data_IF_403819811181
#
_entry.id   IF_403819811181
#
_cell.length_a   1.000
_cell.length_b   1.000
_cell.length_c   1.000
_cell.angle_alpha   90.00
_cell.angle_beta   90.00
_cell.angle_gamma   90.00
#
_symmetry.space_group_name_H-M   'P 1'
#
loop_
_entity.id
_entity.type
_entity.pdbx_description
1 polymer ?
#
# COMPACT_ATOMS: atom_id res chain seq x y z
N UNK A 1 -23.33 -2.93 5.25
CA UNK A 1 -21.68 -2.68 5.81
C UNK A 1 -21.13 -1.85 6.77
N UNK A 2 -21.11 -2.52 8.00
CA UNK A 2 -20.34 -1.62 8.95
C UNK A 2 -18.89 -1.47 8.94
N UNK A 3 -18.39 -0.36 8.86
CA UNK A 3 -17.03 0.28 9.13
C UNK A 3 -16.53 1.09 10.17
N UNK A 4 -15.39 0.26 11.13
CA UNK A 4 -14.70 0.73 12.41
C UNK A 4 -13.83 1.68 11.35
N UNK A 5 -13.46 2.94 12.89
CA UNK A 5 -12.56 3.27 12.59
C UNK A 5 -11.10 3.13 12.07
N UNK A 6 -10.79 1.95 12.79
CA UNK A 6 -9.56 0.84 12.17
C UNK A 6 -9.76 0.56 10.97
N UNK A 7 -10.92 0.09 10.18
CA UNK A 7 -10.94 -0.04 8.93
C UNK A 7 -10.84 0.85 8.14
N UNK A 8 -11.30 2.04 8.43
CA UNK A 8 -10.93 3.02 7.60
C UNK A 8 -9.65 3.43 7.21
N UNK A 9 -8.87 3.43 8.26
CA UNK A 9 -7.26 3.93 8.78
C UNK A 9 -6.48 2.48 8.46
N UNK A 10 -6.78 1.12 8.40
CA UNK A 10 -6.17 0.18 7.42
C UNK A 10 -6.43 0.61 6.17
N UNK A 11 -7.72 0.43 5.38
CA UNK A 11 -8.03 0.66 4.25
C UNK A 11 -6.64 2.09 3.69
N UNK A 12 -7.23 3.04 4.16
CA UNK A 12 -6.25 3.99 3.76
C UNK A 12 -4.58 4.28 3.89
N UNK A 13 -4.12 3.30 4.69
CA UNK A 13 -2.73 2.76 5.07
C UNK A 13 -2.19 2.29 3.49
N UNK A 14 -2.97 0.84 3.72
CA UNK A 14 -3.14 0.11 2.52
C UNK A 14 -3.00 1.01 0.96
N UNK A 15 -3.70 1.35 0.51
CA UNK A 15 -4.47 2.40 -0.70
C UNK A 15 -3.38 3.26 -0.24
N UNK A 16 -2.15 4.12 0.08
CA UNK A 16 -1.51 5.05 0.39
C UNK A 16 -0.10 4.16 -0.02
N UNK A 17 0.43 3.00 0.77
CA UNK A 17 1.34 1.93 0.75
C UNK A 17 1.67 1.53 -0.74
N UNK A 18 0.27 1.46 -1.43
CA UNK A 18 0.48 0.31 -2.72
C UNK A 18 0.82 1.74 -3.94
N UNK A 19 0.10 2.86 -3.47
CA UNK A 19 0.28 4.31 -5.11
C UNK A 19 1.45 4.93 -4.78
N UNK A 20 2.24 4.66 -3.43
CA UNK A 20 3.41 5.42 -3.31
C UNK A 20 4.08 4.54 -3.46
N UNK A 21 4.38 3.43 -3.61
CA UNK A 21 5.66 1.96 -4.07
C UNK A 21 5.21 2.11 -5.69
N UNK A 22 3.61 2.58 -6.21
CA UNK A 22 3.53 2.14 -7.69
C UNK A 22 3.82 3.91 -8.01
N UNK A 23 3.78 5.08 -7.16
CA UNK A 23 4.77 6.54 -7.77
C UNK A 23 5.79 6.48 -7.74
N UNK A 24 6.71 5.54 -7.04
CA UNK A 24 8.12 5.60 -6.74
C UNK A 24 8.77 4.83 -8.05
N UNK A 25 8.10 3.71 -8.30
CA UNK A 25 8.13 3.08 -9.10
C UNK A 25 8.45 3.67 -10.60
N UNK A 26 7.04 4.17 -10.88
CA UNK A 26 6.59 5.40 -12.21
C UNK A 26 7.48 6.13 -12.42
N UNK A 27 7.46 6.71 -11.05
CA UNK A 27 8.15 8.04 -11.18
C UNK A 27 9.38 8.02 -11.92
N UNK A 28 10.52 6.97 -11.43
CA UNK A 28 12.05 6.85 -11.34
C UNK A 28 12.36 5.87 -11.94
N UNK A 29 12.00 4.69 -12.55
CA UNK A 29 12.77 3.51 -13.34
C UNK A 29 14.34 3.49 -12.81
N UNK A 30 14.08 3.63 -11.69
CA UNK A 30 15.54 4.08 -10.95
C UNK A 30 15.81 2.26 -10.72
N UNK A 31 17.45 2.64 -11.15
CA UNK A 31 18.34 1.19 -10.49
C UNK A 31 18.40 1.20 -9.09
N UNK A 32 18.21 0.00 -8.54
CA UNK A 32 18.17 -0.59 -7.07
C UNK A 32 19.04 0.43 -6.33
N UNK A 33 20.14 1.14 -6.65
CA UNK A 33 21.13 2.07 -6.20
C UNK A 33 20.56 3.66 -5.73
N UNK A 34 19.85 3.40 -6.67
CA UNK A 34 19.28 5.23 -6.38
C UNK A 34 17.63 5.32 -5.46
N UNK A 35 17.61 4.14 -6.28
CA UNK A 35 15.96 3.73 -4.83
C UNK A 35 16.39 4.04 -3.11
N UNK A 36 17.63 2.86 -3.18
CA UNK A 36 18.05 3.21 -1.61
C UNK A 36 18.47 4.54 -1.45
N UNK A 37 19.46 5.59 -2.49
CA UNK A 37 19.48 6.50 -2.11
C UNK A 37 18.67 7.86 -1.60
N UNK A 38 17.54 7.62 -2.93
CA UNK A 38 16.21 8.15 -2.58
C UNK A 38 15.46 7.88 -0.89
N UNK A 39 15.57 6.64 -0.65
CA UNK A 39 14.70 6.23 0.64
C UNK A 39 15.76 7.21 1.66
N UNK A 40 17.13 7.15 1.55
CA UNK A 40 18.46 7.39 2.48
C UNK A 40 17.96 9.28 2.38
N UNK A 41 17.47 9.72 1.92
CA UNK A 41 17.33 11.37 1.15
C UNK A 41 15.93 12.05 1.85
N UNK A 42 14.69 11.11 1.29
CA UNK A 42 13.20 11.21 1.24
C UNK A 42 12.78 10.82 2.62
N UNK A 43 13.27 9.43 2.87
CA UNK A 43 12.56 8.59 4.06
C UNK A 43 12.02 7.58 2.82
N UNK A 44 11.39 6.09 3.88
CA UNK A 44 11.60 5.04 3.15
C UNK A 44 9.41 5.35 2.83
N UNK A 45 8.82 4.93 1.91
CA UNK A 45 7.43 4.95 1.58
C UNK A 45 6.97 4.31 3.59
N UNK A 46 7.36 3.79 4.18
CA UNK A 46 6.87 3.63 5.16
C UNK A 46 6.71 4.53 6.04
N UNK A 47 7.87 5.26 6.20
CA UNK A 47 7.39 6.53 6.90
C UNK A 47 7.09 7.41 6.42
N UNK A 48 6.78 7.59 5.16
CA UNK A 48 5.76 8.62 4.16
C UNK A 48 4.15 7.96 4.53
N UNK A 49 3.95 6.48 4.91
CA UNK A 49 2.40 6.63 5.39
C UNK A 49 2.19 7.04 6.81
N UNK A 50 3.09 6.59 7.37
CA UNK A 50 3.25 6.98 8.80
C UNK A 50 3.01 8.25 9.10
N UNK A 51 3.78 9.10 8.42
CA UNK A 51 3.38 10.79 8.70
C UNK A 51 2.18 11.06 8.12
N UNK A 52 1.59 10.65 7.01
CA UNK A 52 0.07 10.54 6.58
C UNK A 52 -1.03 10.28 7.36
N UNK A 53 -0.91 9.22 7.78
CA UNK A 53 -1.50 8.81 9.14
C UNK A 53 -1.33 9.13 10.82
N UNK A 54 -0.40 10.27 10.58
CA UNK A 54 -0.64 10.84 11.83
C UNK A 54 -0.08 9.93 13.57
N UNK A 55 0.63 8.58 12.90
CA UNK A 55 1.37 7.68 13.66
C UNK A 55 2.71 8.21 14.47
N UNK A 56 3.02 8.20 15.77
CA UNK A 56 4.22 7.79 16.23
C UNK A 56 5.27 7.22 16.21
N UNK A 57 4.80 5.86 15.17
CA UNK A 57 6.35 4.98 14.79
C UNK A 57 5.62 4.21 13.81
N UNK A 58 6.93 3.49 12.68
CA UNK A 58 6.37 3.41 11.70
C UNK A 58 5.83 2.06 12.26
N UNK A 59 6.27 1.01 12.93
CA UNK A 59 5.68 -0.01 13.66
C UNK A 59 4.50 0.02 13.98
N UNK A 60 4.00 1.02 14.75
CA UNK A 60 2.35 1.28 14.37
C UNK A 60 1.77 0.89 13.34
N UNK A 61 2.46 1.10 12.52
CA UNK A 61 1.49 1.18 11.11
C UNK A 61 1.59 -0.10 10.53
N UNK A 62 2.82 -0.20 10.81
CA UNK A 62 3.40 -1.82 10.56
C UNK A 62 2.49 -3.25 10.91
N UNK A 63 2.29 -3.16 12.48
CA UNK A 63 1.80 -4.11 12.98
C UNK A 63 0.46 -3.84 13.45
N UNK A 64 -0.18 -2.85 13.47
CA UNK A 64 -1.56 -2.66 13.71
C UNK A 64 -2.14 -2.61 12.75
N UNK A 65 -1.82 -1.55 11.95
CA UNK A 65 -2.86 -1.48 11.07
C UNK A 65 -2.33 -2.23 9.29
N UNK A 66 -1.04 -2.71 9.32
CA UNK A 66 -0.98 -3.46 8.20
C UNK A 66 -0.23 -4.88 8.49
N UNK A 67 -0.62 -5.11 9.64
CA UNK A 67 -0.15 -6.86 10.06
C UNK A 67 -0.62 -7.80 9.01
N UNK A 68 -1.45 -7.47 8.37
CA UNK A 68 -2.10 -8.43 7.47
C UNK A 68 -1.43 -8.94 6.29
N UNK A 69 -1.07 -7.85 5.66
CA UNK A 69 -0.36 -7.34 4.60
C UNK A 69 1.41 -7.59 4.46
N UNK A 70 1.57 -7.53 5.82
CA UNK A 70 3.32 -8.08 6.21
C UNK A 70 3.54 -9.14 5.48
N UNK A 71 2.99 -10.46 5.71
CA UNK A 71 3.47 -11.34 5.39
C UNK A 71 2.97 -11.73 3.39
N UNK A 72 2.71 -11.00 3.16
CA UNK A 72 2.40 -11.03 1.13
C UNK A 72 3.76 -10.53 0.93
N UNK A 73 4.58 -11.35 0.13
CA UNK A 73 5.59 -10.23 -0.99
C UNK A 73 5.67 -8.97 -1.63
N UNK A 74 5.09 -8.07 -0.25
CA UNK A 74 4.39 -6.87 -1.44
C UNK A 74 5.65 -6.34 -2.37
N UNK A 75 6.32 -6.40 -2.20
CA UNK A 75 7.59 -6.04 -3.55
C UNK A 75 7.27 -7.14 -4.43
N UNK A 76 7.05 -8.23 -4.37
CA UNK A 76 7.04 -9.22 -5.33
C UNK A 76 5.50 -9.14 -6.49
N UNK A 77 4.50 -8.65 -5.50
CA UNK A 77 3.47 -8.35 -6.03
C UNK A 77 3.10 -6.82 -6.62
N UNK A 78 4.34 -6.43 -6.08
CA UNK A 78 4.69 -4.37 -6.93
C UNK A 78 5.61 -4.31 -8.10
N UNK A 79 6.54 -5.71 -7.93
CA UNK A 79 7.76 -5.80 -8.82
C UNK A 79 7.50 -6.90 -10.20
N UNK A 80 5.84 -7.20 -10.22
CA UNK A 80 5.75 -7.97 -11.20
C UNK A 80 5.93 -6.65 -12.98
N UNK A 81 5.92 -7.30 -13.49
CA UNK A 81 6.58 -6.83 -15.19
C UNK A 81 5.26 -5.83 -15.07
N UNK A 82 4.04 -6.49 -15.17
CA UNK A 82 2.68 -5.08 -15.34
C UNK A 82 2.99 -4.68 -14.03
N UNK A 83 3.43 -3.23 -14.72
CA UNK A 83 3.31 -1.77 -14.05
C UNK A 83 1.73 -1.56 -13.63
N UNK A 84 0.73 -2.54 -13.28
CA UNK A 84 -0.25 -2.65 -13.09
C UNK A 84 -0.76 -1.28 -12.32
N UNK A 85 -1.80 -0.41 -12.30
CA UNK A 85 -1.86 0.83 -11.28
C UNK A 85 -2.81 0.59 -10.37
N UNK A 86 -2.42 1.00 -9.16
CA UNK A 86 -2.73 0.75 -7.42
C UNK A 86 -3.93 0.12 -7.53
N UNK A 87 -5.19 0.43 -8.40
CA UNK A 87 -6.35 0.12 -7.96
C UNK A 87 -6.74 -1.37 -8.63
N UNK A 88 -5.80 -1.79 -9.28
CA UNK A 88 -5.36 -3.55 -9.94
C UNK A 88 -4.69 -4.32 -9.22
N UNK A 89 -3.65 -4.06 -8.61
CA UNK A 89 -2.70 -4.35 -7.44
C UNK A 89 -3.73 -4.85 -6.50
N UNK A 90 -4.66 -3.85 -5.60
CA UNK A 90 -5.54 -4.33 -4.71
C UNK A 90 -6.73 -5.03 -5.16
N UNK A 91 -7.48 -4.57 -6.29
CA UNK A 91 -8.64 -6.04 -6.99
C UNK A 91 -7.82 -7.22 -6.84
N UNK A 92 -6.59 -7.61 -7.14
CA UNK A 92 -5.59 -9.14 -7.18
C UNK A 92 -5.74 -9.26 -5.63
N UNK A 93 -5.07 -8.28 -4.73
CA UNK A 93 -5.15 -8.25 -3.20
C UNK A 93 -6.72 -8.96 -2.71
N UNK A 94 -7.32 -8.30 -3.03
CA UNK A 94 -8.55 -8.68 -2.63
C UNK A 94 -8.76 -10.45 -2.72
N UNK A 95 -8.71 -10.83 -4.07
CA UNK A 95 -8.77 -12.56 -4.78
C UNK A 95 -8.17 -13.09 -4.33
N UNK A 96 -7.00 -12.55 -4.02
CA UNK A 96 -5.98 -13.62 -3.51
C UNK A 96 -5.57 -13.76 -1.86
N UNK A 97 -6.17 -13.10 -1.33
CA UNK A 97 -5.85 -13.46 0.06
C UNK A 97 -7.04 -13.26 1.22
N UNK A 98 -8.09 -12.73 0.86
CA UNK A 98 -9.57 -12.25 0.92
C UNK A 98 -9.00 -11.20 2.41
N UNK A 99 -8.31 -10.64 2.78
CA UNK A 99 -8.18 -9.60 3.44
C UNK A 99 -8.51 -8.04 3.17
N UNK A 100 -8.51 -7.95 1.98
CA UNK A 100 -9.45 -7.08 1.44
C UNK A 100 -10.62 -7.02 0.80
N UNK A 101 -11.62 -6.25 1.36
CA UNK A 101 -12.58 -6.36 0.86
C UNK A 101 -13.07 -5.54 -0.69
N UNK A 102 -12.87 -6.01 -1.66
CA UNK A 102 -13.54 -5.01 -2.61
C UNK A 102 -14.99 -4.76 -2.60
N UNK A 103 -15.55 -3.66 -3.16
CA UNK A 103 -16.91 -3.51 -3.61
C UNK A 103 -16.79 -3.85 -5.32
N UNK A 104 -17.99 -4.81 -5.61
CA UNK A 104 -18.21 -5.13 -6.47
C UNK A 104 -19.03 -3.68 -7.39
N UNK A 105 -18.01 -3.76 -8.59
CA UNK A 105 -18.40 -1.85 -9.52
C UNK A 105 -19.79 -1.70 -9.57
N UNK A 106 -20.81 -2.63 -9.45
CA UNK A 106 -22.12 -1.96 -9.47
C UNK A 106 -22.67 -1.58 -8.33
N UNK A 107 -22.05 -1.23 -6.84
CA UNK A 107 -22.41 -1.02 -6.06
C UNK A 107 -21.76 0.84 -5.78
N UNK A 108 -21.32 1.30 -6.64
CA UNK A 108 -20.73 2.49 -6.57
C UNK A 108 -21.12 3.31 -7.42
N UNK A 109 -22.75 3.26 -8.04
CA UNK A 109 -23.34 3.57 -8.90
C UNK A 109 -24.70 3.93 -8.54
N UNK A 110 -24.77 4.25 -6.43
CA UNK A 110 -26.04 4.41 -6.30
C UNK A 110 -25.62 5.65 -5.56
#
# INVERSE_FOLDING_TARGET
MFCTPHMCRHSFALRMLVSLHHALDRRLGLDPAERRHYQQVYGSVWDLVKDLLGHRSVETTRDIYLEPVRGLQLDSLLDGEDHAPSGEVLARLAVTTGLVLDVPAAAVAG
#
